data_IF_784200639384
#
_entry.id   IF_784200639384
#
_cell.length_a   1.000
_cell.length_b   1.000
_cell.length_c   1.000
_cell.angle_alpha   90.00
_cell.angle_beta   90.00
_cell.angle_gamma   90.00
#
_symmetry.space_group_name_H-M   'P 1'
#
loop_
_entity.id
_entity.type
_entity.pdbx_description
1 polymer ?
#
# COMPACT_ATOMS: atom_id res chain seq x y z
N UNK A 1 -17.84 10.01 6.38
CA UNK A 1 -16.95 9.14 6.89
C UNK A 1 -17.28 7.69 6.67
N UNK A 2 -17.12 7.63 5.46
CA UNK A 2 -17.40 6.37 5.03
C UNK A 2 -16.32 5.85 3.94
N UNK A 3 -15.35 6.30 3.56
CA UNK A 3 -14.75 5.73 2.34
C UNK A 3 -13.34 5.35 2.68
N UNK A 4 -13.21 5.44 4.09
CA UNK A 4 -11.71 4.70 4.39
C UNK A 4 -11.73 3.23 4.18
N UNK A 5 -12.60 2.58 4.71
CA UNK A 5 -12.92 1.39 4.72
C UNK A 5 -13.17 0.57 3.13
N UNK A 6 -13.45 0.90 2.44
CA UNK A 6 -13.89 0.52 0.92
C UNK A 6 -12.48 0.23 0.16
N UNK A 7 -11.34 1.53 0.33
CA UNK A 7 -10.11 1.98 0.21
C UNK A 7 -8.77 1.04 1.21
N UNK A 8 -9.11 0.91 2.08
CA UNK A 8 -8.33 -0.40 2.94
C UNK A 8 -8.42 -1.76 2.14
N UNK A 9 -10.25 -2.05 1.85
CA UNK A 9 -9.98 -3.16 0.83
C UNK A 9 -9.47 -3.13 -0.44
N UNK A 10 -9.40 -1.93 -0.89
CA UNK A 10 -8.40 -2.20 -2.24
C UNK A 10 -7.33 -1.90 -2.07
N UNK A 11 -6.72 -1.50 -0.90
CA UNK A 11 -5.28 -1.51 -0.96
C UNK A 11 -4.99 -2.76 -0.53
N UNK A 12 -5.37 -3.51 0.29
CA UNK A 12 -5.37 -5.27 0.70
C UNK A 12 -5.14 -6.08 -0.46
N UNK A 13 -6.73 -5.93 -1.69
CA UNK A 13 -6.21 -6.65 -2.63
C UNK A 13 -4.95 -6.39 -3.77
N UNK A 14 -5.14 -4.73 -3.57
CA UNK A 14 -3.36 -4.52 -4.11
C UNK A 14 -1.94 -4.78 -3.62
N UNK A 15 -1.80 -5.14 -2.76
CA UNK A 15 -0.98 -5.40 -1.67
C UNK A 15 -0.40 -6.75 -2.01
N UNK A 16 -2.05 -7.62 -1.83
CA UNK A 16 -1.69 -9.43 -2.49
C UNK A 16 -1.40 -9.58 -3.65
N UNK A 17 -1.48 -8.57 -4.62
CA UNK A 17 -0.89 -8.96 -6.30
C UNK A 17 0.36 -8.32 -6.59
N UNK A 18 0.75 -7.29 -5.72
CA UNK A 18 2.29 -6.27 -6.19
C UNK A 18 3.33 -6.63 -5.04
N UNK A 19 3.04 -7.11 -3.67
CA UNK A 19 3.90 -7.18 -2.81
C UNK A 19 4.84 -8.57 -2.80
N UNK A 20 5.80 -8.74 -2.49
CA UNK A 20 6.30 -10.15 -2.35
C UNK A 20 5.61 -10.93 -0.63
N UNK A 21 5.64 -10.11 0.33
CA UNK A 21 4.87 -10.05 1.08
C UNK A 21 3.90 -9.16 1.29
N UNK A 22 2.55 -8.97 1.31
CA UNK A 22 1.50 -8.17 1.80
C UNK A 22 1.58 -7.81 3.50
N UNK A 23 2.35 -8.57 4.14
CA UNK A 23 2.05 -7.99 5.36
C UNK A 23 3.55 -7.25 6.11
N UNK A 24 4.09 -7.19 4.93
CA UNK A 24 5.27 -6.36 5.03
C UNK A 24 5.72 -5.34 3.67
N UNK A 25 4.71 -4.55 3.69
CA UNK A 25 4.34 -4.04 1.86
C UNK A 25 5.63 -3.16 1.90
N UNK A 26 6.89 -3.10 0.49
CA UNK A 26 7.71 -2.09 0.00
C UNK A 26 7.44 -1.29 -0.34
N UNK A 27 6.28 -1.03 -1.31
CA UNK A 27 5.58 -0.33 -2.78
C UNK A 27 4.53 0.39 -1.97
N UNK A 28 3.53 -0.31 -1.53
CA UNK A 28 2.26 0.42 -1.15
C UNK A 28 2.28 0.71 0.89
N UNK A 29 3.04 1.95 1.07
CA UNK A 29 3.15 2.10 2.65
C UNK A 29 1.81 3.26 2.76
N UNK A 30 1.32 2.57 4.58
CA UNK A 30 0.67 3.33 5.23
C UNK A 30 1.51 4.81 6.12
N UNK A 31 1.09 5.91 5.71
CA UNK A 31 1.22 7.10 6.49
C UNK A 31 -0.23 7.48 7.43
N UNK A 32 -0.07 7.17 8.89
CA UNK A 32 -0.51 7.28 9.65
C UNK A 32 -1.38 8.98 9.35
N UNK A 33 -2.72 8.69 9.67
CA UNK A 33 -3.29 10.25 9.45
C UNK A 33 -3.47 10.73 8.00
N UNK A 34 -2.53 10.29 6.76
CA UNK A 34 -2.69 10.82 5.90
C UNK A 34 -3.26 10.19 4.42
N UNK A 35 -2.97 8.78 4.75
CA UNK A 35 -3.42 7.55 3.68
C UNK A 35 -2.65 6.49 3.45
N UNK A 36 -2.60 6.37 2.29
CA UNK A 36 -1.89 5.88 1.55
C UNK A 36 -0.48 6.29 0.17
N UNK A 37 1.09 5.59 0.76
CA UNK A 37 1.86 6.20 -0.64
C UNK A 37 2.39 5.20 -1.28
N UNK A 38 2.71 5.26 -2.59
CA UNK A 38 3.57 4.43 -3.24
C UNK A 38 5.09 5.37 -3.51
N UNK A 39 5.58 3.89 -3.43
CA UNK A 39 7.04 4.11 -3.51
C UNK A 39 7.59 3.05 -5.01
N UNK A 40 8.16 3.66 -5.84
CA UNK A 40 8.86 2.90 -6.59
C UNK A 40 10.26 1.99 -6.22
N UNK A 41 10.77 0.94 -6.04
CA UNK A 41 11.95 0.44 -5.68
C UNK A 41 12.96 1.11 -6.68
N UNK A 42 13.87 2.04 -6.46
CA UNK A 42 14.46 2.89 -6.85
C UNK A 42 15.66 1.62 -7.29
N UNK A 43 15.74 1.61 -8.26
CA UNK A 43 17.02 0.65 -9.23
C UNK A 43 18.27 1.27 -9.11
N UNK A 44 19.35 1.23 -7.30
CA UNK A 44 20.42 2.01 -8.03
C UNK A 44 20.82 0.95 -9.09
N UNK A 45 21.06 2.55 -9.77
CA UNK A 45 22.02 1.48 -10.98
C UNK A 45 23.32 1.77 -10.53
#
# INVERSE_FOLDING_TARGET
>A
TGTTRTLDQHILKLRQKVEANPSQPVHILTVHGKGYRFVKSAVSG
#
